data_IF_300069138527
#
_entry.id   IF_300069138527
#
_cell.length_a   1.000
_cell.length_b   1.000
_cell.length_c   1.000
_cell.angle_alpha   90.00
_cell.angle_beta   90.00
_cell.angle_gamma   90.00
#
_symmetry.space_group_name_H-M   'P 1'
#
loop_
_entity.id
_entity.type
_entity.pdbx_description
1 polymer ?
#
# COMPACT_ATOMS: atom_id res chain seq x y z
N UNK A 1 -28.58 2.57 18.37
CA UNK A 1 -28.53 3.97 18.25
C UNK A 1 -26.84 4.33 18.43
N UNK A 2 -26.13 3.97 19.34
CA UNK A 2 -24.87 4.44 19.44
C UNK A 2 -24.15 4.68 18.49
N UNK A 3 -23.97 3.61 17.33
CA UNK A 3 -22.78 3.28 16.29
C UNK A 3 -23.30 4.45 15.52
N UNK A 4 -25.00 4.08 15.03
CA UNK A 4 -25.20 4.95 14.08
C UNK A 4 -25.02 6.44 13.89
N UNK A 5 -24.86 7.16 15.36
CA UNK A 5 -24.64 8.15 15.73
C UNK A 5 -23.23 8.98 15.92
N UNK A 6 -22.53 7.66 16.13
CA UNK A 6 -21.16 7.77 15.90
C UNK A 6 -20.44 8.24 14.28
N UNK A 7 -20.79 7.10 13.55
CA UNK A 7 -20.65 6.82 12.52
C UNK A 7 -21.27 7.97 11.43
N UNK A 8 -22.31 8.72 11.61
CA UNK A 8 -22.75 9.68 11.47
C UNK A 8 -22.42 11.27 11.62
N UNK A 9 -21.93 11.27 12.55
CA UNK A 9 -20.92 12.49 13.39
C UNK A 9 -19.48 12.25 12.21
N UNK A 10 -18.75 11.32 12.14
CA UNK A 10 -17.66 10.80 11.45
C UNK A 10 -17.70 10.69 10.10
N UNK A 11 -18.67 10.96 9.30
CA UNK A 11 -19.16 10.92 8.01
C UNK A 11 -20.17 12.54 7.74
N UNK A 12 -20.33 13.30 8.45
CA UNK A 12 -21.22 14.43 8.12
C UNK A 12 -21.18 15.28 6.78
N UNK A 13 -19.58 15.39 6.31
CA UNK A 13 -19.54 15.95 5.24
C UNK A 13 -18.92 15.18 4.18
N UNK A 14 -18.15 15.31 3.09
CA UNK A 14 -17.62 14.73 2.34
C UNK A 14 -15.70 14.28 2.80
N UNK A 15 -15.39 15.29 3.24
CA UNK A 15 -14.06 15.74 3.91
C UNK A 15 -13.99 15.28 5.15
N UNK A 16 -15.05 15.07 6.20
CA UNK A 16 -14.92 14.14 7.02
C UNK A 16 -15.21 12.90 7.57
N UNK A 17 -15.79 12.57 6.35
CA UNK A 17 -15.83 11.22 5.71
C UNK A 17 -14.39 10.24 5.20
N UNK A 18 -13.64 11.10 4.41
CA UNK A 18 -12.28 11.01 3.63
C UNK A 18 -11.47 10.96 5.29
N UNK A 19 -11.25 12.09 5.50
CA UNK A 19 -10.26 12.09 7.05
C UNK A 19 -10.78 11.02 7.98
N UNK A 20 -11.98 10.36 8.08
CA UNK A 20 -12.38 9.42 8.85
C UNK A 20 -11.78 7.84 8.48
N UNK A 21 -11.95 8.08 7.22
CA UNK A 21 -11.49 6.71 5.93
C UNK A 21 -9.93 6.28 6.54
N UNK A 22 -9.22 7.86 6.36
CA UNK A 22 -8.05 7.84 6.38
C UNK A 22 -7.28 7.24 7.84
N UNK A 23 -7.94 8.13 8.79
CA UNK A 23 -7.63 7.57 9.69
C UNK A 23 -8.12 6.04 10.36
N UNK A 24 -8.67 5.75 10.34
CA UNK A 24 -9.40 4.06 10.46
C UNK A 24 -8.47 2.96 9.52
N UNK A 25 -7.86 3.72 8.45
CA UNK A 25 -7.05 2.67 7.94
C UNK A 25 -5.93 3.06 8.58
N UNK A 26 -5.18 4.43 8.54
CA UNK A 26 -4.38 4.25 8.91
C UNK A 26 -4.05 3.95 10.26
N UNK A 27 -5.11 3.50 11.30
CA UNK A 27 -4.94 2.70 12.48
C UNK A 27 -4.78 1.25 12.56
N UNK A 28 -5.38 0.94 11.16
CA UNK A 28 -5.51 -0.54 11.51
C UNK A 28 -4.68 -1.38 10.22
N UNK A 29 -4.29 -0.31 9.66
CA UNK A 29 -3.12 -0.70 8.17
C UNK A 29 -3.91 -1.94 7.39
N UNK A 30 -4.89 -1.77 7.56
CA UNK A 30 -5.77 -2.66 6.23
C UNK A 30 -7.31 -1.70 5.56
N UNK A 31 -6.60 -1.21 4.68
CA UNK A 31 -7.81 -0.90 3.49
C UNK A 31 -8.85 -1.76 3.56
N UNK A 32 -8.34 -3.17 3.00
CA UNK A 32 -9.49 -3.98 2.81
C UNK A 32 -10.52 -4.43 4.05
N UNK A 33 -9.70 -4.31 5.18
CA UNK A 33 -10.86 -4.40 6.52
C UNK A 33 -11.56 -3.06 6.37
N UNK A 34 -11.11 -1.89 6.57
CA UNK A 34 -11.96 -1.04 6.10
C UNK A 34 -13.12 -0.87 4.99
N UNK A 35 -12.69 -1.19 3.89
CA UNK A 35 -13.34 -0.94 2.85
C UNK A 35 -14.59 -2.11 3.12
N UNK A 36 -14.31 -3.27 3.44
CA UNK A 36 -15.62 -4.48 3.58
C UNK A 36 -16.20 -3.72 4.81
N UNK A 37 -15.58 -3.99 5.74
CA UNK A 37 -16.54 -2.65 6.80
C UNK A 37 -17.58 -2.05 6.61
N UNK A 38 -17.09 -0.64 5.87
CA UNK A 38 -18.17 -0.05 5.36
C UNK A 38 -18.79 -0.35 3.81
N UNK A 39 -18.70 -1.29 3.54
CA UNK A 39 -19.41 -1.93 2.53
C UNK A 39 -20.45 -2.72 3.94
N UNK A 40 -20.05 -3.19 4.73
CA UNK A 40 -21.15 -4.27 5.64
C UNK A 40 -22.24 -3.02 6.56
N UNK A 41 -21.65 -2.30 6.64
CA UNK A 41 -22.35 -0.75 7.20
C UNK A 41 -23.47 -0.32 6.72
N UNK A 42 -23.31 -0.10 4.95
CA UNK A 42 -24.20 0.31 4.06
C UNK A 42 -25.07 -0.38 3.83
N UNK A 43 -25.35 -2.12 3.80
CA UNK A 43 -25.30 -3.16 3.25
C UNK A 43 -26.65 -3.16 5.27
N UNK A 44 -26.40 -3.18 6.04
CA UNK A 44 -26.87 -2.92 7.57
C UNK A 44 -27.85 -1.30 7.59
N UNK A 45 -27.64 -0.62 6.27
CA UNK A 45 -28.61 1.11 6.66
C UNK A 45 -28.12 1.80 7.43
N UNK A 46 -26.52 1.62 7.69
CA UNK A 46 -26.00 2.26 9.03
C UNK A 46 -25.35 3.63 8.19
N UNK A 47 -24.70 3.40 6.97
CA UNK A 47 -24.37 4.75 6.31
C UNK A 47 -24.71 4.90 4.97
N UNK A 48 -24.94 5.54 4.37
CA UNK A 48 -26.10 6.07 2.85
C UNK A 48 -24.42 5.56 1.82
N UNK A 49 -24.66 5.44 0.48
CA UNK A 49 -23.47 5.15 -0.26
C UNK A 49 -23.16 6.72 -0.50
N UNK A 50 -23.17 8.20 -0.53
CA UNK A 50 -22.05 8.82 -0.57
C UNK A 50 -21.36 8.83 0.73
N UNK A 51 -21.80 8.79 2.12
CA UNK A 51 -20.75 8.54 3.00
C UNK A 51 -19.94 7.28 3.20
N UNK A 52 -20.08 6.43 2.46
CA UNK A 52 -19.42 5.17 2.00
C UNK A 52 -18.58 5.23 0.64
N UNK A 53 -18.72 5.98 0.10
CA UNK A 53 -18.03 6.32 -0.96
C UNK A 53 -16.73 7.31 -0.19
N UNK A 54 -16.68 8.29 0.51
CA UNK A 54 -15.90 9.16 1.06
C UNK A 54 -14.99 8.38 1.67
N UNK A 55 -15.47 7.43 3.14
CA UNK A 55 -14.82 6.57 3.78
C UNK A 55 -13.78 5.82 3.05
N UNK A 56 -14.34 5.24 1.53
CA UNK A 56 -13.37 4.15 0.72
C UNK A 56 -12.00 4.67 0.61
N UNK A 57 -12.68 6.30 -0.42
CA UNK A 57 -11.61 7.26 -0.79
C UNK A 57 -10.47 7.38 0.58
N UNK A 58 -11.12 8.15 1.67
CA UNK A 58 -10.30 7.90 2.55
C UNK A 58 -9.45 6.52 2.86
N UNK A 59 -10.05 5.53 2.95
CA UNK A 59 -9.41 4.50 3.27
C UNK A 59 -8.08 4.08 2.22
N UNK A 60 -7.98 4.13 0.84
CA UNK A 60 -7.35 4.80 -0.22
C UNK A 60 -5.72 5.54 0.31
N UNK A 61 -6.07 6.79 0.78
CA UNK A 61 -5.46 7.36 1.31
C UNK A 61 -4.43 6.90 2.51
N UNK A 62 -5.60 6.61 3.50
CA UNK A 62 -4.53 5.56 4.65
C UNK A 62 -3.82 4.62 4.50
N UNK A 63 -4.05 3.75 3.78
CA UNK A 63 -2.81 2.72 2.97
C UNK A 63 -1.79 3.52 2.39
N UNK A 64 -1.89 4.47 1.97
CA UNK A 64 -0.34 4.93 1.46
C UNK A 64 0.54 5.26 3.01
N UNK A 65 0.17 5.45 4.41
CA UNK A 65 0.98 5.34 5.53
C UNK A 65 1.66 4.20 5.65
N UNK A 66 1.27 3.05 5.12
CA UNK A 66 1.84 1.46 5.02
C UNK A 66 2.99 2.01 4.08
N UNK A 67 3.19 2.54 3.24
CA UNK A 67 4.08 2.53 2.36
C UNK A 67 4.90 3.47 2.94
N UNK A 68 4.77 4.30 3.66
CA UNK A 68 5.76 5.37 3.89
C UNK A 68 6.51 4.38 5.34
N UNK A 69 5.88 3.99 6.24
CA UNK A 69 6.24 2.95 7.38
C UNK A 69 7.46 2.16 6.90
N UNK A 70 6.75 0.82 5.82
CA UNK A 70 7.91 0.32 5.27
C UNK A 70 9.12 0.76 4.72
N UNK A 71 8.72 1.92 4.00
CA UNK A 71 10.08 2.91 3.52
C UNK A 71 10.71 2.91 4.57
N UNK A 72 10.93 3.79 5.36
CA UNK A 72 11.02 3.99 7.13
C UNK A 72 11.93 3.21 7.82
N UNK A 73 11.21 1.89 7.61
CA UNK A 73 11.87 0.48 7.87
C UNK A 73 13.04 -0.51 7.19
N UNK A 74 12.46 -0.24 6.35
CA UNK A 74 14.08 -0.12 5.08
C UNK A 74 15.18 0.56 5.12
N UNK A 75 14.72 1.77 5.46
CA UNK A 75 16.21 2.77 5.42
C UNK A 75 16.96 2.76 6.86
N UNK A 76 15.94 2.62 7.56
CA UNK A 76 16.47 2.82 9.34
C UNK A 76 16.56 1.39 9.26
N UNK A 77 17.65 0.60 10.69
CA UNK A 77 17.52 -0.27 11.13
C UNK A 77 16.76 -0.70 11.77
N UNK A 78 15.88 -0.47 11.82
CA UNK A 78 14.53 -1.06 12.70
C UNK A 78 14.41 -2.06 13.63
N UNK A 79 14.62 -3.43 12.50
CA UNK A 79 15.55 -4.47 13.34
C UNK A 79 15.54 -4.63 15.15
N UNK A 80 16.86 -3.77 15.09
CA UNK A 80 17.39 -3.84 16.50
C UNK A 80 16.64 -3.15 17.44
N UNK A 81 15.54 -2.37 17.13
CA UNK A 81 14.51 -1.89 17.85
C UNK A 81 13.31 -2.69 18.81
N UNK A 82 13.36 -3.59 17.76
CA UNK A 82 11.64 -4.45 17.83
C UNK A 82 12.07 -5.45 19.11
N UNK A 83 12.82 -6.23 19.29
CA UNK A 83 13.37 -6.67 20.59
C UNK A 83 13.27 -6.18 21.85
N UNK A 84 13.83 -4.72 21.93
CA UNK A 84 13.04 -4.03 23.41
C UNK A 84 11.81 -3.40 23.86
N UNK A 85 11.03 -3.18 21.59
CA UNK A 85 9.80 -3.28 22.00
C UNK A 85 8.91 -4.43 22.34
N UNK A 86 9.26 -5.34 21.95
CA UNK A 86 8.42 -6.49 22.41
C UNK A 86 8.48 -6.90 23.72
N UNK A 87 9.59 -6.69 24.39
CA UNK A 87 10.00 -6.56 26.19
C UNK A 87 9.06 -5.45 26.82
N UNK A 88 9.22 -4.20 26.31
CA UNK A 88 7.93 -3.15 27.04
C UNK A 88 6.67 -3.39 26.46
N UNK A 89 6.10 -4.04 24.95
CA UNK A 89 5.05 -4.58 25.19
C UNK A 89 4.53 -5.60 26.06
N UNK A 90 5.09 -6.77 26.29
CA UNK A 90 4.54 -7.72 26.93
C UNK A 90 4.46 -7.24 28.49
N UNK A 91 5.54 -6.19 28.83
CA UNK A 91 5.14 -6.04 30.38
C UNK A 91 3.80 -4.64 30.49
N UNK A 92 3.22 -3.43 29.17
CA UNK A 92 2.25 -3.14 29.09
C UNK A 92 0.90 -4.19 29.05
N UNK A 93 1.13 -5.26 28.55
CA UNK A 93 0.02 -6.11 28.03
C UNK A 93 -0.20 -6.68 29.56
N UNK A 94 0.64 -7.57 30.62
CA UNK A 94 0.28 -7.55 31.76
C UNK A 94 -0.18 -6.28 32.75
N UNK A 95 -0.12 -5.25 31.76
CA UNK A 95 -0.88 -3.78 32.85
C UNK A 95 -2.06 -4.09 32.34
N UNK A 96 -3.44 -3.76 33.70
CA UNK A 96 -4.78 -3.58 33.48
C UNK A 96 -4.88 -2.10 32.91
N UNK A 97 -4.11 -1.09 33.03
CA UNK A 97 -4.63 -0.07 32.37
C UNK A 97 -3.45 0.52 31.19
N UNK A 98 -2.69 -0.32 30.70
CA UNK A 98 -1.89 -0.19 29.59
C UNK A 98 -1.81 -1.01 28.49
N UNK A 99 -2.56 -2.21 28.53
CA UNK A 99 -3.00 -3.25 28.05
C UNK A 99 -3.15 -2.93 26.77
N UNK A 100 -4.05 -2.00 26.09
CA UNK A 100 -4.45 -1.94 24.84
C UNK A 100 -2.66 -0.87 24.03
N UNK A 101 -1.93 -0.39 24.81
CA UNK A 101 -0.72 0.13 24.75
C UNK A 101 0.19 -0.73 23.83
N UNK A 102 0.13 -1.76 24.83
CA UNK A 102 1.18 -3.19 24.99
C UNK A 102 0.69 -3.34 24.00
N UNK A 103 -0.81 -4.09 23.37
CA UNK A 103 -1.08 -5.14 22.44
C UNK A 103 -0.49 -4.01 20.70
N UNK A 104 -0.70 -2.70 20.86
CA UNK A 104 -0.43 -1.73 19.77
C UNK A 104 1.02 -2.03 19.48
N UNK A 105 1.71 -1.99 20.47
CA UNK A 105 3.31 -1.75 20.47
C UNK A 105 3.81 -3.36 20.02
N UNK A 106 2.81 -4.35 20.68
CA UNK A 106 3.35 -5.76 20.37
C UNK A 106 2.92 -6.30 18.56
N UNK A 107 2.02 -5.56 18.46
CA UNK A 107 1.34 -5.78 16.63
C UNK A 107 2.06 -4.82 16.04
N UNK A 108 2.34 -3.84 15.85
CA UNK A 108 3.66 -2.81 15.06
C UNK A 108 5.01 -3.82 15.28
N UNK A 109 5.86 -4.22 16.53
CA UNK A 109 7.10 -4.90 16.38
C UNK A 109 6.96 -6.71 15.90
N UNK A 110 5.34 -6.98 15.60
CA UNK A 110 5.81 -7.87 14.96
C UNK A 110 5.73 -7.79 12.95
N UNK A 111 5.48 -6.67 12.94
CA UNK A 111 4.81 -5.90 11.81
C UNK A 111 6.29 -5.61 11.06
N UNK A 112 7.75 -4.87 11.93
CA UNK A 112 9.02 -4.69 11.76
C UNK A 112 9.64 -5.86 11.49
N UNK A 113 9.22 -6.95 12.17
CA UNK A 113 9.44 -8.26 12.35
C UNK A 113 9.58 -8.95 11.25
N UNK A 114 8.37 -8.87 11.15
CA UNK A 114 8.21 -9.64 9.27
C UNK A 114 8.46 -8.98 8.16
N UNK A 115 8.44 -7.40 8.63
CA UNK A 115 9.11 -6.53 7.29
C UNK A 115 10.67 -6.68 7.10
N UNK A 116 11.72 -6.97 8.30
CA UNK A 116 12.91 -7.64 8.35
C UNK A 116 13.00 -8.66 7.92
N UNK A 117 12.10 -9.45 8.43
CA UNK A 117 12.75 -10.96 7.68
C UNK A 117 12.27 -11.42 6.29
N UNK A 118 11.43 -10.34 5.58
CA UNK A 118 10.82 -9.83 4.15
C UNK A 118 12.59 -9.79 3.84
N UNK A 119 12.60 -8.60 4.13
CA UNK A 119 13.79 -7.80 3.19
C UNK A 119 15.10 -8.61 3.49
N UNK A 120 15.63 -9.80 4.52
CA UNK A 120 16.82 -10.58 4.80
C UNK A 120 16.32 -11.41 3.89
N UNK A 121 15.40 -12.43 3.36
CA UNK A 121 14.90 -13.27 2.54
C UNK A 121 15.44 -12.76 1.26
N UNK A 122 14.78 -11.38 0.96
CA UNK A 122 14.92 -11.17 -0.62
C UNK A 122 16.42 -10.87 -0.78
N UNK A 123 17.35 -10.80 0.49
CA UNK A 123 19.01 -10.22 0.19
C UNK A 123 19.11 -12.05 0.32
N UNK A 124 18.61 -12.93 0.82
CA UNK A 124 19.59 -14.55 0.82
C UNK A 124 19.34 -15.04 -0.52
N UNK A 125 17.88 -14.77 -1.14
CA UNK A 125 17.59 -15.35 -2.42
C UNK A 125 18.57 -14.49 -3.55
N UNK A 126 19.09 -13.71 -3.56
CA UNK A 126 20.47 -13.55 -4.42
C UNK A 126 20.11 -13.36 -5.72
N UNK A 127 18.73 -12.71 -5.69
CA UNK A 127 18.19 -12.40 -6.96
C UNK A 127 18.85 -11.50 -7.89
N UNK A 128 19.71 -10.57 -7.24
CA UNK A 128 20.51 -9.99 -8.19
C UNK A 128 21.59 -10.37 -8.92
N UNK A 129 22.02 -11.05 -8.41
CA UNK A 129 22.92 -12.28 -9.18
C UNK A 129 22.55 -13.52 -9.66
N UNK A 130 21.36 -13.85 -9.82
CA UNK A 130 20.28 -14.71 -10.30
C UNK A 130 20.07 -14.40 -12.24
N UNK A 131 20.96 -15.06 -12.76
CA UNK A 131 20.86 -15.03 -14.29
C UNK A 131 19.91 -15.15 -14.74
N UNK A 132 18.92 -16.13 -14.50
CA UNK A 132 17.29 -16.38 -15.37
C UNK A 132 16.71 -15.46 -14.51
N UNK A 133 16.62 -14.86 -13.05
CA UNK A 133 15.54 -13.63 -13.15
C UNK A 133 16.18 -12.33 -13.50
N UNK A 134 17.15 -11.99 -14.03
CA UNK A 134 17.73 -11.14 -15.05
C UNK A 134 17.39 -10.72 -16.05
N UNK A 135 17.52 -12.18 -16.78
CA UNK A 135 17.21 -11.96 -18.07
C UNK A 135 15.73 -11.97 -18.27
N UNK A 136 14.72 -12.71 -17.62
CA UNK A 136 13.54 -12.07 -17.52
C UNK A 136 12.63 -10.91 -17.50
N UNK A 137 13.22 -10.25 -16.16
CA UNK A 137 13.19 -8.97 -15.99
C UNK A 137 14.22 -8.30 -17.54
N UNK A 138 15.03 -8.20 -17.77
CA UNK A 138 15.78 -7.65 -19.11
C UNK A 138 14.65 -7.92 -20.55
N UNK A 139 14.03 -9.05 -20.24
CA UNK A 139 13.07 -9.16 -21.30
C UNK A 139 12.27 -8.05 -21.92
N UNK A 140 11.85 -7.38 -21.33
CA UNK A 140 11.09 -5.94 -21.27
C UNK A 140 11.19 -4.68 -21.10
N UNK A 141 11.62 -4.38 -22.12
CA UNK A 141 12.01 -3.09 -22.18
C UNK A 141 10.89 -2.08 -21.51
N UNK A 142 11.95 -1.48 -20.26
CA UNK A 142 10.84 -0.32 -18.51
C UNK A 142 10.20 0.71 -19.80
N UNK A 143 10.73 0.99 -21.33
CA UNK A 143 9.70 2.15 -21.83
C UNK A 143 8.73 1.83 -22.41
N UNK A 144 8.37 0.50 -22.70
CA UNK A 144 7.45 0.29 -23.79
C UNK A 144 5.90 0.63 -22.72
N UNK A 145 4.97 0.58 -23.52
CA UNK A 145 3.14 0.96 -22.64
C UNK A 145 3.10 -0.39 -22.22
N UNK A 146 3.66 -1.75 -23.54
CA UNK A 146 3.09 -2.72 -23.35
C UNK A 146 3.45 -3.26 -22.01
N UNK A 147 5.02 -3.34 -21.58
CA UNK A 147 5.31 -3.60 -20.10
C UNK A 147 4.97 -3.14 -19.24
N UNK A 148 4.32 -1.99 -19.13
CA UNK A 148 3.82 -1.26 -17.84
C UNK A 148 2.06 -1.64 -18.14
N UNK A 149 1.62 -2.03 -18.66
CA UNK A 149 0.29 -2.91 -18.71
C UNK A 149 0.32 -4.05 -18.14
N UNK A 150 1.76 -5.19 -18.61
CA UNK A 150 2.21 -6.22 -18.12
C UNK A 150 2.15 -6.29 -16.94
N UNK A 151 3.11 -5.31 -16.63
CA UNK A 151 3.26 -5.07 -14.67
C UNK A 151 2.35 -4.91 -14.12
N UNK A 152 1.09 -3.87 -14.43
CA UNK A 152 -0.03 -3.27 -13.54
C UNK A 152 -0.62 -4.83 -13.72
N UNK A 153 -0.98 -5.39 -14.68
CA UNK A 153 -1.98 -6.56 -14.52
C UNK A 153 -1.10 -7.55 -13.10
N UNK A 154 0.26 -7.95 -13.55
CA UNK A 154 1.10 -9.01 -12.71
C UNK A 154 0.39 -8.28 -11.04
N UNK A 155 0.74 -6.96 -11.12
CA UNK A 155 0.30 -6.53 -9.57
C UNK A 155 -0.98 -6.64 -9.47
N UNK A 156 -1.79 -6.51 -10.55
CA UNK A 156 -3.53 -7.02 -10.00
C UNK A 156 -3.77 -7.91 -9.26
N UNK A 157 -3.38 -8.93 -9.85
CA UNK A 157 -3.70 -10.58 -10.17
C UNK A 157 -2.92 -10.96 -8.68
N UNK A 158 -1.44 -10.35 -8.45
CA UNK A 158 -0.84 -10.97 -7.21
C UNK A 158 -1.38 -10.50 -5.99
N UNK A 159 -2.04 -9.09 -5.83
CA UNK A 159 -2.81 -8.82 -4.88
C UNK A 159 -3.77 -9.14 -4.96
N UNK A 160 -5.05 -9.21 -5.60
CA UNK A 160 -5.99 -10.28 -5.33
C UNK A 160 -5.62 -11.46 -5.04
N UNK A 161 -4.51 -12.29 -5.16
CA UNK A 161 -4.35 -13.92 -4.67
C UNK A 161 -3.79 -13.61 -3.36
N UNK A 162 -3.29 -12.99 -3.01
CA UNK A 162 -2.36 -12.65 -1.62
C UNK A 162 -3.15 -11.67 -0.87
N UNK A 163 -4.45 -11.07 -1.41
CA UNK A 163 -4.80 -9.98 -0.32
C UNK A 163 -4.57 -9.52 0.68
N UNK A 164 -3.59 -8.81 0.12
CA UNK A 164 -2.61 -8.13 1.15
C UNK A 164 -2.05 -6.86 -0.07
N UNK A 165 -2.29 -6.08 -0.08
CA UNK A 165 -1.46 -4.61 -1.33
C UNK A 165 -0.07 -4.51 -0.27
N UNK A 166 -0.40 -4.49 1.09
CA UNK A 166 1.10 -4.45 1.71
C UNK A 166 2.14 -5.32 1.85
N UNK A 167 1.94 -6.39 1.95
CA UNK A 167 2.82 -7.59 1.30
C UNK A 167 3.42 -7.37 0.05
N UNK A 168 2.44 -7.16 -0.86
CA UNK A 168 3.10 -6.51 -2.55
C UNK A 168 3.87 -5.68 -2.92
N UNK A 169 3.92 -4.48 -1.99
CA UNK A 169 4.17 -2.85 -1.67
C UNK A 169 5.52 -3.45 -1.14
N UNK A 170 5.98 -4.27 -0.11
CA UNK A 170 6.98 -5.21 0.50
C UNK A 170 8.03 -5.40 -0.19
N UNK A 171 7.49 -6.47 -1.40
CA UNK A 171 7.70 -7.13 -2.24
C UNK A 171 8.61 -6.83 -3.19
N UNK A 172 8.06 -5.22 -4.11
CA UNK A 172 8.18 -4.37 -5.07
C UNK A 172 9.34 -3.74 -4.21
N UNK A 173 9.11 -3.03 -2.69
CA UNK A 173 10.00 -1.87 -3.02
C UNK A 173 11.46 -3.14 -2.73
N UNK A 174 11.38 -4.43 -2.05
CA UNK A 174 12.70 -5.00 -2.24
C UNK A 174 13.03 -5.42 -3.37
N UNK A 175 12.77 -5.52 -4.51
CA UNK A 175 12.90 -5.80 -5.59
C UNK A 175 13.30 -4.81 -6.46
N UNK A 176 12.78 -3.75 -6.55
CA UNK A 176 13.66 -2.68 -7.01
C UNK A 176 14.56 -1.84 -6.02
N UNK A 177 14.61 -1.97 -4.60
CA UNK A 177 15.94 -1.60 -4.10
C UNK A 177 16.94 -2.10 -4.57
N UNK A 178 16.74 -3.63 -4.49
CA UNK A 178 17.84 -4.54 -5.20
C UNK A 178 18.51 -4.49 -6.45
N UNK A 179 18.04 -4.15 -7.19
CA UNK A 179 18.10 -3.34 -8.98
C UNK A 179 17.69 -4.51 -9.72
N UNK A 180 16.85 -5.52 -9.12
CA UNK A 180 16.37 -6.16 -10.28
C UNK A 180 14.80 -6.07 -10.79
N UNK A 181 14.18 -5.23 -10.28
CA UNK A 181 12.79 -4.40 -11.31
C UNK A 181 13.06 -3.36 -11.06
N UNK A 182 13.37 -2.47 -12.04
CA UNK A 182 13.63 -1.19 -12.54
C UNK A 182 11.99 -0.58 -11.89
N UNK A 183 11.94 1.12 -11.76
CA UNK A 183 11.58 1.53 -10.76
C UNK A 183 9.94 1.66 -11.83
N UNK A 184 10.29 1.42 -12.86
CA UNK A 184 8.65 2.23 -13.54
C UNK A 184 7.77 0.71 -13.94
N UNK A 185 8.60 -0.42 -13.82
CA UNK A 185 7.60 -1.68 -13.33
C UNK A 185 7.30 -1.78 -12.53
N UNK A 186 8.03 -1.31 -11.37
CA UNK A 186 7.70 -1.33 -10.14
C UNK A 186 6.73 -0.15 -10.00
N UNK A 187 6.69 0.90 -10.04
CA UNK A 187 5.33 1.84 -10.11
C UNK A 187 4.33 1.12 -10.88
N UNK A 188 4.36 0.35 -11.63
CA UNK A 188 3.33 -0.08 -12.56
C UNK A 188 2.65 -1.55 -11.74
N UNK A 189 3.56 -1.90 -10.97
CA UNK A 189 2.98 -2.76 -9.82
C UNK A 189 2.07 -2.22 -8.76
N UNK A 190 2.82 -1.11 -8.04
CA UNK A 190 1.91 -0.45 -7.27
C UNK A 190 0.79 0.09 -7.89
N UNK A 191 0.47 0.69 -9.02
CA UNK A 191 -0.86 0.73 -9.50
C UNK A 191 -2.35 -0.61 -9.82
N UNK A 192 -1.22 -2.08 -10.12
CA UNK A 192 -1.89 -2.52 -10.06
C UNK A 192 -2.36 -3.09 -8.69
N UNK A 193 -1.80 -3.04 -7.69
CA UNK A 193 -2.27 -3.35 -6.16
C UNK A 193 -3.57 -2.53 -6.09
N UNK A 194 -3.59 -1.47 -6.22
CA UNK A 194 -4.58 -0.57 -6.01
C UNK A 194 -6.01 -1.12 -6.69
N UNK A 195 -5.76 -1.72 -7.92
CA UNK A 195 -6.94 -2.16 -8.55
C UNK A 195 -7.18 -3.48 -8.00
N UNK A 196 -6.31 -4.47 -7.37
CA UNK A 196 -6.32 -5.50 -6.73
C UNK A 196 -6.80 -5.89 -5.78
N UNK A 197 -6.54 -4.69 -4.75
CA UNK A 197 -7.28 -4.50 -3.05
C UNK A 197 -8.99 -4.19 -3.66
N UNK A 198 -9.29 -3.47 -4.59
CA UNK A 198 -11.21 -3.11 -4.90
C UNK A 198 -11.55 -4.76 -5.32
N UNK A 199 -10.99 -6.18 -5.19
CA UNK A 199 -11.29 -7.39 -5.74
C UNK A 199 -12.20 -7.98 -4.27
N UNK A 200 -11.47 -7.77 -3.59
CA UNK A 200 -11.69 -8.43 -1.80
C UNK A 200 -13.41 -7.69 -1.65
N UNK A 201 -13.40 -6.30 -1.71
CA UNK A 201 -14.40 -5.60 -1.12
C UNK A 201 -15.54 -5.62 -2.34
N UNK A 202 -15.49 -6.22 -3.71
CA UNK A 202 -16.58 -6.80 -4.30
C UNK A 202 -17.37 -8.19 -4.41
N UNK A 203 -16.22 -8.67 -4.07
CA UNK A 203 -16.47 -10.36 -3.72
C UNK A 203 -17.43 -10.18 -2.29
N UNK A 204 -16.80 -9.58 -1.40
CA UNK A 204 -17.60 -9.35 -0.33
C UNK A 204 -19.19 -8.91 0.03
N UNK A 205 -19.41 -7.95 -1.91
CA UNK A 205 -20.55 -7.17 -1.29
C UNK A 205 -21.47 -8.21 -2.39
N UNK A 206 -20.95 -9.40 -2.79
CA UNK A 206 -21.68 -10.00 -3.86
C UNK A 206 -23.37 -10.31 -3.41
N UNK A 207 -23.74 -10.70 -2.34
CA UNK A 207 -24.56 -11.12 -0.97
C UNK A 207 -25.01 -10.19 -0.54
N UNK A 208 -24.41 -8.76 -0.64
CA UNK A 208 -24.85 -7.61 -0.15
C UNK A 208 -26.60 -6.97 -1.18
N UNK A 209 -26.62 -5.86 -0.39
CA UNK A 209 -27.77 -4.93 -1.11
C UNK A 209 -27.26 -4.14 -2.15
N UNK A 210 -27.75 -3.51 -2.20
CA UNK A 210 -27.98 -2.67 -4.09
C UNK A 210 -27.01 -1.97 -3.61
N UNK A 211 -27.59 -0.88 -2.63
CA UNK A 211 -26.28 0.10 -1.98
C UNK A 211 -24.78 -0.16 -1.50
N UNK A 212 -24.85 -1.13 -1.22
CA UNK A 212 -22.94 -2.02 -0.42
C UNK A 212 -23.01 -1.96 -2.05
N UNK A 213 -23.26 -3.05 -2.68
CA UNK A 213 -22.78 -2.83 -4.16
C UNK A 213 -21.88 -2.37 -4.87
N UNK A 214 -22.99 -1.20 -4.90
CA UNK A 214 -22.36 -0.26 -5.78
C UNK A 214 -21.34 0.20 -5.13
N UNK A 215 -21.45 0.86 -3.66
CA UNK A 215 -20.19 0.77 -2.76
C UNK A 215 -19.03 0.47 -2.72
N UNK A 216 -19.01 -0.97 -2.92
CA UNK A 216 -17.53 -1.88 -3.59
C UNK A 216 -17.33 -1.42 -5.18
N UNK A 217 -18.33 -1.14 -5.88
CA UNK A 217 -18.15 -0.87 -7.30
C UNK A 217 -17.61 0.15 -7.65
N UNK A 218 -17.86 1.36 -6.59
CA UNK A 218 -17.45 2.74 -6.54
C UNK A 218 -16.02 2.77 -6.30
N UNK A 219 -15.72 1.89 -5.28
CA UNK A 219 -14.11 1.71 -4.72
C UNK A 219 -13.50 1.04 -6.16
N UNK A 220 -13.70 0.32 -7.20
CA UNK A 220 -12.98 -0.21 -8.25
C UNK A 220 -12.97 0.83 -9.50
N UNK A 221 -14.12 1.39 -9.87
CA UNK A 221 -14.00 2.67 -10.66
C UNK A 221 -13.32 3.44 -10.34
N UNK A 222 -13.06 3.96 -9.11
CA UNK A 222 -12.29 4.98 -8.72
C UNK A 222 -10.73 4.44 -8.77
N UNK A 223 -10.31 3.63 -8.40
CA UNK A 223 -8.88 2.83 -8.64
C UNK A 223 -9.06 3.19 -10.01
N UNK A 224 -9.36 1.85 -11.08
CA UNK A 224 -9.47 1.81 -12.54
C UNK A 224 -9.16 3.17 -13.03
N UNK A 225 -10.50 4.45 -12.41
CA UNK A 225 -9.58 5.54 -13.32
C UNK A 225 -8.58 6.51 -13.05
N UNK A 226 -8.50 6.39 -11.92
CA UNK A 226 -7.13 6.62 -11.20
C UNK A 226 -5.80 6.18 -12.03
N UNK A 227 -6.26 4.61 -12.28
CA UNK A 227 -5.14 3.98 -12.87
C UNK A 227 -4.82 4.63 -14.60
N UNK A 228 -6.11 4.56 -15.02
CA UNK A 228 -6.04 5.37 -16.74
C UNK A 228 -5.59 6.69 -16.45
N UNK A 229 -5.76 7.34 -16.07
CA UNK A 229 -5.37 8.80 -15.65
C UNK A 229 -3.70 8.89 -15.61
N UNK A 230 -3.34 8.46 -14.96
CA UNK A 230 -2.19 8.17 -14.43
C UNK A 230 -1.12 7.28 -15.37
N UNK A 231 -1.58 6.51 -16.30
CA UNK A 231 -1.35 5.61 -17.73
C UNK A 231 -1.01 6.98 -18.76
N UNK A 232 -2.09 7.99 -18.67
CA UNK A 232 -1.79 9.25 -19.60
C UNK A 232 -0.86 9.97 -19.74
N UNK A 233 -0.23 10.00 -18.52
CA UNK A 233 0.83 11.03 -18.11
C UNK A 233 1.65 10.21 -16.90
N UNK A 234 2.04 9.00 -16.87
CA UNK A 234 2.46 8.00 -16.44
C UNK A 234 4.32 8.51 -16.44
N UNK A 235 4.63 8.84 -17.82
CA UNK A 235 6.32 8.93 -17.51
C UNK A 235 6.70 10.47 -16.61
N UNK A 236 5.75 11.43 -17.32
CA UNK A 236 5.97 12.91 -16.72
C UNK A 236 5.52 13.13 -15.51
N UNK A 237 4.48 12.02 -15.06
CA UNK A 237 4.02 12.47 -13.61
C UNK A 237 5.37 11.15 -12.43
N UNK A 238 5.49 10.40 -13.07
CA UNK A 238 7.10 9.51 -12.10
C UNK A 238 7.95 10.41 -11.81
N UNK A 239 8.55 11.09 -13.53
CA UNK A 239 10.00 11.74 -13.29
C UNK A 239 9.63 13.15 -11.74
N UNK A 240 8.26 13.94 -12.11
CA UNK A 240 8.01 14.35 -11.02
C UNK A 240 7.96 13.98 -9.76
N UNK A 241 7.76 12.66 -9.37
CA UNK A 241 7.93 12.26 -8.42
C UNK A 241 9.03 12.16 -7.64
N UNK A 242 10.10 11.23 -8.89
CA UNK A 242 11.16 11.14 -8.33
C UNK A 242 12.50 12.57 -8.39
N UNK A 243 12.29 13.84 -8.85
CA UNK A 243 12.35 15.31 -8.74
C UNK A 243 11.89 15.36 -7.27
N UNK A 244 10.83 14.79 -6.78
CA UNK A 244 10.66 15.26 -5.27
C UNK A 244 11.51 14.60 -3.72
N UNK A 245 11.78 13.34 -4.28
CA UNK A 245 12.61 12.40 -3.44
C UNK A 245 13.79 12.47 -3.46
N UNK A 246 13.78 13.76 -4.32
CA UNK A 246 15.74 13.74 -5.10
C UNK A 246 16.49 12.53 -5.42
N UNK A 247 15.46 11.61 -6.10
CA UNK A 247 16.03 10.19 -7.17
C UNK A 247 16.16 10.43 -8.47
N UNK A 248 17.03 10.25 -8.95
CA UNK A 248 17.61 10.38 -10.70
C UNK A 248 17.19 8.97 -11.19
N UNK A 249 16.33 9.11 -11.95
CA UNK A 249 15.50 7.92 -12.70
C UNK A 249 16.45 7.51 -13.91
N UNK A 250 16.82 8.23 -14.34
CA UNK A 250 18.02 8.32 -15.83
C UNK A 250 19.55 7.61 -15.17
N UNK A 251 19.99 7.74 -13.75
CA UNK A 251 21.42 7.33 -13.11
C UNK A 251 21.72 6.38 -14.11
N UNK A 252 22.89 6.07 -14.40
CA UNK A 252 23.42 4.28 -14.90
C UNK A 252 24.10 3.73 -13.42
N UNK A 253 24.15 2.27 -13.77
CA UNK A 253 24.26 1.47 -12.62
C UNK A 253 25.97 1.84 -12.23
N UNK A 254 26.76 2.12 -13.37
CA UNK A 254 28.09 2.73 -13.26
C UNK A 254 28.41 3.67 -12.07
N UNK A 255 27.52 4.94 -12.06
CA UNK A 255 27.70 6.17 -10.90
C UNK A 255 27.75 5.55 -9.68
N UNK A 256 28.99 6.41 -9.76
CA UNK A 256 29.54 6.53 -7.92
C UNK A 256 28.61 6.51 -6.87
N UNK A 257 27.59 7.08 -7.41
CA UNK A 257 26.51 7.55 -6.09
C UNK A 257 24.88 6.75 -6.59
N UNK A 258 25.10 5.85 -7.46
CA UNK A 258 24.41 4.97 -7.81
C UNK A 258 23.69 4.26 -6.45
N UNK A 259 24.16 3.37 -5.76
CA UNK A 259 23.98 2.88 -4.13
C UNK A 259 23.21 3.71 -3.35
N UNK A 260 23.72 5.09 -3.32
CA UNK A 260 22.86 6.20 -2.24
C UNK A 260 21.28 6.66 -3.14
N UNK A 261 21.90 6.41 -4.62
CA UNK A 261 20.17 6.78 -5.10
C UNK A 261 19.02 5.74 -5.17
N UNK A 262 19.76 4.60 -5.48
CA UNK A 262 19.01 3.05 -4.69
C UNK A 262 18.18 3.15 -3.86
N UNK A 263 19.01 3.80 -2.65
CA UNK A 263 18.31 3.54 -1.15
C UNK A 263 17.16 4.56 -1.15
N UNK A 264 17.08 5.52 -2.25
CA UNK A 264 15.36 6.42 -2.52
C UNK A 264 14.40 5.35 -2.90
N UNK A 265 14.97 4.31 -3.77
CA UNK A 265 13.32 3.92 -4.39
C UNK A 265 12.35 3.47 -3.58
N UNK A 266 12.30 3.08 -2.27
CA UNK A 266 11.49 2.75 -1.41
C UNK A 266 10.61 3.91 -1.03
N UNK A 267 10.86 4.77 -0.75
CA UNK A 267 10.61 6.50 -0.75
C UNK A 267 10.09 7.49 -2.39
N UNK A 268 10.28 6.73 -3.46
CA UNK A 268 10.14 6.72 -4.42
C UNK A 268 8.49 6.38 -4.72
N UNK A 269 8.63 5.01 -4.14
CA UNK A 269 7.50 4.17 -4.63
C UNK A 269 6.32 4.67 -3.63
N UNK A 270 6.35 4.61 -2.37
CA UNK A 270 5.78 5.50 -1.33
C UNK A 270 4.92 7.10 -1.57
N UNK A 271 5.94 7.67 -2.30
CA UNK A 271 5.55 8.77 -2.56
C UNK A 271 4.69 8.94 -3.72
N UNK A 272 4.78 7.83 -4.63
CA UNK A 272 4.17 7.97 -6.01
C UNK A 272 3.01 7.51 -5.58
N UNK A 273 2.73 6.45 -4.75
CA UNK A 273 1.87 5.38 -3.50
C UNK A 273 0.59 6.61 -3.15
N UNK A 274 1.40 7.95 -2.86
CA UNK A 274 0.56 8.70 -2.00
C UNK A 274 0.12 9.77 -2.83
N UNK A 275 0.52 10.38 -3.80
CA UNK A 275 0.21 11.30 -5.05
C UNK A 275 -0.83 10.23 -5.73
N UNK A 276 -0.52 8.96 -6.17
CA UNK A 276 -1.86 8.39 -6.96
C UNK A 276 -3.24 8.45 -6.02
N UNK A 277 -2.93 8.14 -4.41
CA UNK A 277 -3.88 8.29 -4.14
C UNK A 277 -5.02 9.55 -3.51
N UNK A 278 -4.22 10.72 -3.96
CA UNK A 278 -4.91 11.93 -3.38
C UNK A 278 -5.42 12.74 -4.33
#
# INVERSE_FOLDING_TARGET
PQLRHVLGTMTTNRLTGILSGTLITAAVQSSTATTVMTVSFVNAGLLTLAQAISVIMGANIGTTLTAWIMSAGFSFNITDFVWPAFFIAIILIYSKKRKIIGDFIFGISFMFLGLGTLRQTGIDMDLAHNQPVLDFFASFDPHSFQTTITFLLIGSVLTMCVQSSAAVMAITMILCSTGVLPIYQGIALVMGENIGTTVTSNVAALTANTQARRAAMAHMVFNIFGVLWILCVFRPFIHLVCGWVGFDDMMEKNDPHFVANAAKLSFVLAAFHTTFNL
#
